data_IF_544213292823
#
_entry.id   IF_544213292823
#
_cell.length_a   1.000
_cell.length_b   1.000
_cell.length_c   1.000
_cell.angle_alpha   90.00
_cell.angle_beta   90.00
_cell.angle_gamma   90.00
#
_symmetry.space_group_name_H-M   'P 1'
#
loop_
_entity.id
_entity.type
_entity.pdbx_description
1 polymer ?
#
# COMPACT_ATOMS: atom_id res chain seq x y z
N UNK A 1 -49.91 -16.70 2.70
CA UNK A 1 -48.79 -15.97 2.98
C UNK A 1 -47.43 -16.34 3.23
N UNK A 2 -46.68 -16.20 2.28
CA UNK A 2 -45.54 -16.77 2.56
C UNK A 2 -44.61 -15.47 3.17
N UNK A 3 -43.89 -15.74 4.57
CA UNK A 3 -43.37 -14.89 4.54
C UNK A 3 -41.79 -14.81 3.57
N UNK A 4 -41.79 -13.94 3.18
CA UNK A 4 -40.16 -14.12 2.35
C UNK A 4 -39.01 -13.27 3.51
N UNK A 5 -38.55 -14.62 4.06
CA UNK A 5 -37.47 -14.05 5.01
C UNK A 5 -36.40 -13.65 3.92
N UNK A 6 -36.36 -12.25 4.03
CA UNK A 6 -35.12 -11.29 3.65
C UNK A 6 -33.80 -11.94 5.04
N UNK A 7 -32.98 -12.56 4.31
CA UNK A 7 -32.32 -12.80 5.09
C UNK A 7 -31.88 -11.38 5.83
N UNK A 8 -31.70 -11.10 6.90
CA UNK A 8 -30.94 -9.98 7.95
C UNK A 8 -29.55 -10.52 7.66
N UNK A 9 -29.19 -9.34 7.04
CA UNK A 9 -27.37 -9.38 7.25
C UNK A 9 -27.00 -9.34 8.29
N UNK A 10 -26.81 -10.72 8.86
CA UNK A 10 -26.49 -10.73 10.67
C UNK A 10 -25.03 -9.58 10.56
N UNK A 11 -24.73 -8.59 10.68
CA UNK A 11 -23.36 -8.23 11.02
C UNK A 11 -22.97 -8.49 12.30
N UNK A 12 -22.95 -9.47 12.62
CA UNK A 12 -22.67 -10.40 13.77
C UNK A 12 -21.19 -10.98 13.81
N UNK A 13 -20.24 -10.83 14.03
CA UNK A 13 -19.05 -11.45 14.27
C UNK A 13 -17.66 -11.88 13.23
N UNK A 14 -18.04 -10.50 12.89
CA UNK A 14 -16.67 -10.43 11.96
C UNK A 14 -15.60 -10.74 12.80
N UNK A 15 -14.63 -11.10 12.35
CA UNK A 15 -13.48 -11.25 13.61
C UNK A 15 -12.75 -9.98 13.94
N UNK A 16 -12.53 -9.85 15.27
CA UNK A 16 -11.43 -8.84 15.49
C UNK A 16 -10.33 -8.29 14.32
N UNK A 17 -9.25 -9.37 14.32
CA UNK A 17 -8.65 -9.42 13.20
C UNK A 17 -8.82 -8.80 11.93
N UNK A 18 -10.34 -9.52 11.33
CA UNK A 18 -10.65 -9.26 10.09
C UNK A 18 -10.75 -7.42 9.89
N UNK A 19 -12.12 -7.31 11.06
CA UNK A 19 -12.45 -5.68 11.22
C UNK A 19 -10.68 -4.98 11.28
N UNK A 20 -9.75 -5.04 12.07
CA UNK A 20 -9.06 -4.18 11.86
C UNK A 20 -8.40 -4.11 10.65
N UNK A 21 -8.17 -5.20 9.79
CA UNK A 21 -7.15 -5.40 8.42
C UNK A 21 -8.31 -4.25 7.29
N UNK A 22 -9.61 -4.33 7.35
CA UNK A 22 -10.81 -4.04 6.39
C UNK A 22 -10.67 -2.66 7.10
N UNK A 23 -10.37 -2.20 8.43
CA UNK A 23 -10.35 -0.88 8.67
C UNK A 23 -9.49 0.28 8.09
N UNK A 24 -8.36 -0.51 8.47
CA UNK A 24 -7.13 0.00 7.98
C UNK A 24 -6.91 -0.06 6.40
N UNK A 25 -7.33 -0.59 5.91
CA UNK A 25 -7.32 -0.57 4.00
C UNK A 25 -8.53 0.30 3.46
N UNK A 26 -9.79 0.01 3.93
CA UNK A 26 -10.63 1.41 3.99
C UNK A 26 -10.36 2.76 4.06
N UNK A 27 -9.69 2.89 5.53
CA UNK A 27 -9.15 4.42 5.86
C UNK A 27 -7.98 4.74 4.99
N UNK A 28 -7.15 3.45 4.82
CA UNK A 28 -6.20 3.98 3.88
C UNK A 28 -6.36 4.20 1.93
N UNK A 29 -7.45 3.85 1.46
CA UNK A 29 -8.29 4.19 0.46
C UNK A 29 -8.79 5.31 0.49
N UNK A 30 -9.94 5.94 1.42
CA UNK A 30 -10.34 7.09 1.67
C UNK A 30 -8.75 8.46 1.79
N UNK A 31 -7.93 8.10 2.33
CA UNK A 31 -6.61 8.84 2.53
C UNK A 31 -6.30 9.07 1.24
N UNK A 32 -5.97 7.90 0.25
CA UNK A 32 -5.15 8.02 -0.93
C UNK A 32 -6.58 9.20 -1.92
N UNK A 33 -7.50 8.20 -1.91
CA UNK A 33 -8.24 9.26 -2.66
C UNK A 33 -8.52 10.83 -2.45
N UNK A 34 -8.78 11.15 -1.48
CA UNK A 34 -8.57 12.28 -0.86
C UNK A 34 -7.11 13.35 -0.97
N UNK A 35 -6.23 12.70 -0.92
CA UNK A 35 -5.09 13.22 -1.24
C UNK A 35 -3.91 13.47 -2.60
N UNK A 36 -4.14 12.29 -3.27
CA UNK A 36 -4.08 12.15 -4.84
C UNK A 36 -5.26 13.10 -5.83
N UNK A 37 -4.67 14.68 -5.45
CA UNK A 37 -4.93 15.37 -6.69
C UNK A 37 -4.24 15.88 -7.40
N UNK A 38 -4.50 15.82 -8.76
CA UNK A 38 -3.86 16.64 -9.97
C UNK A 38 -3.61 18.05 -9.93
N UNK A 39 -4.28 18.46 -9.05
CA UNK A 39 -4.23 19.95 -8.73
C UNK A 39 -2.80 20.14 -7.28
N UNK A 40 -2.95 19.58 -6.65
CA UNK A 40 -1.27 19.58 -5.75
C UNK A 40 -0.51 19.18 -6.63
N UNK A 41 -0.29 18.49 -6.83
CA UNK A 41 0.90 17.38 -8.14
C UNK A 41 1.23 19.01 -9.11
N UNK A 42 0.15 19.52 -9.78
CA UNK A 42 0.44 20.90 -10.81
C UNK A 42 0.69 22.04 -9.95
N UNK A 43 0.85 22.35 -8.52
CA UNK A 43 1.11 23.12 -7.52
C UNK A 43 2.52 22.39 -7.16
N UNK A 44 2.81 21.71 -6.83
CA UNK A 44 4.26 21.14 -6.65
C UNK A 44 5.28 21.26 -7.58
N UNK A 45 5.02 20.94 -8.38
CA UNK A 45 5.87 21.25 -9.92
C UNK A 45 6.08 22.24 -10.36
N UNK A 46 4.87 23.19 -10.39
CA UNK A 46 4.98 24.90 -10.77
C UNK A 46 5.84 25.51 -9.69
N UNK A 47 5.80 25.22 -8.07
CA UNK A 47 6.79 25.41 -7.34
C UNK A 47 8.24 25.16 -7.56
N UNK A 48 7.78 24.17 -7.70
CA UNK A 48 9.68 23.53 -8.31
C UNK A 48 10.13 24.52 -9.63
N UNK A 49 9.44 24.35 -10.65
CA UNK A 49 9.86 25.18 -11.79
C UNK A 49 10.05 26.26 -11.41
N UNK A 50 9.13 27.10 -10.50
CA UNK A 50 9.79 28.61 -10.23
C UNK A 50 10.92 28.60 -9.70
N UNK A 51 11.39 27.72 -8.70
CA UNK A 51 12.34 27.87 -8.33
C UNK A 51 13.89 27.58 -8.88
N UNK A 52 13.54 26.88 -9.82
CA UNK A 52 14.07 26.63 -11.13
C UNK A 52 14.85 27.83 -11.68
N UNK A 53 13.78 29.06 -12.46
CA UNK A 53 13.67 29.78 -13.08
C UNK A 53 14.40 30.58 -12.54
N UNK A 54 14.32 30.93 -11.02
CA UNK A 54 14.79 31.63 -10.27
C UNK A 54 15.94 31.34 -9.23
N UNK A 55 16.70 30.55 -10.24
CA UNK A 55 17.81 30.19 -9.60
C UNK A 55 19.08 30.82 -9.97
N UNK A 56 19.89 32.21 -9.60
CA UNK A 56 20.72 33.05 -9.92
C UNK A 56 22.10 31.96 -10.33
N UNK A 57 22.08 30.72 -9.67
CA UNK A 57 23.41 30.34 -9.63
C UNK A 57 23.65 29.03 -10.33
N UNK A 58 23.42 29.35 -11.72
CA UNK A 58 23.22 27.58 -12.51
C UNK A 58 24.53 27.13 -12.26
N UNK A 59 24.60 26.20 -11.39
CA UNK A 59 25.35 24.85 -11.43
C UNK A 59 24.90 23.75 -12.22
N UNK A 60 25.40 23.08 -13.36
CA UNK A 60 24.23 22.30 -13.92
C UNK A 60 23.92 21.07 -12.74
N UNK A 61 24.40 20.48 -11.30
CA UNK A 61 24.52 20.22 -10.37
C UNK A 61 22.96 20.35 -10.12
N UNK A 62 22.48 21.70 -10.07
CA UNK A 62 21.61 22.11 -9.48
C UNK A 62 20.29 21.97 -10.48
N UNK A 63 20.55 22.35 -11.88
CA UNK A 63 19.38 22.19 -12.58
C UNK A 63 19.06 20.04 -12.48
N UNK A 64 19.89 19.30 -12.95
CA UNK A 64 19.58 18.38 -12.66
C UNK A 64 19.09 17.59 -11.23
N UNK A 65 19.67 18.47 -9.96
CA UNK A 65 18.71 17.66 -9.27
C UNK A 65 17.24 18.40 -8.75
N UNK A 66 17.10 19.54 -9.31
CA UNK A 66 15.69 20.33 -9.52
C UNK A 66 14.71 18.86 -10.55
N UNK A 67 15.44 18.53 -11.56
CA UNK A 67 14.74 17.84 -12.67
C UNK A 67 14.05 16.64 -12.03
N UNK A 68 15.50 15.57 -10.93
CA UNK A 68 15.17 14.85 -10.56
C UNK A 68 14.19 14.47 -9.94
N UNK A 69 14.13 15.59 -9.11
CA UNK A 69 12.83 15.78 -7.71
C UNK A 69 11.74 15.75 -8.26
N UNK A 70 11.55 16.56 -9.85
CA UNK A 70 10.30 16.26 -10.60
C UNK A 70 10.24 15.29 -10.74
N UNK A 71 10.99 14.78 -11.37
CA UNK A 71 10.12 13.08 -11.54
C UNK A 71 10.60 12.38 -10.26
N UNK A 72 10.74 12.56 -9.87
CA UNK A 72 10.34 11.71 -8.09
C UNK A 72 8.84 11.88 -8.05
N UNK A 73 8.77 13.17 -7.64
CA UNK A 73 7.12 13.46 -7.13
C UNK A 73 6.01 12.76 -8.48
N UNK A 74 6.53 13.06 -9.55
CA UNK A 74 5.57 12.02 -10.64
C UNK A 74 5.70 10.90 -10.04
N UNK A 75 6.66 10.23 -10.55
CA UNK A 75 6.63 8.61 -9.99
C UNK A 75 5.28 8.28 -8.75
N UNK A 76 6.07 8.81 -7.84
CA UNK A 76 5.59 8.99 -6.15
C UNK A 76 3.12 8.96 -6.47
N UNK A 77 3.55 10.26 -7.49
CA UNK A 77 1.88 10.57 -7.95
C UNK A 77 1.15 9.14 -8.85
N UNK A 78 1.91 9.07 -9.72
CA UNK A 78 1.54 7.62 -10.31
C UNK A 78 1.58 6.27 -9.56
N UNK A 79 2.70 5.82 -8.49
CA UNK A 79 2.46 4.86 -8.06
C UNK A 79 1.24 5.04 -7.08
N UNK A 80 1.27 6.48 -6.45
CA UNK A 80 0.31 6.17 -5.34
C UNK A 80 -1.30 5.71 -6.32
N UNK A 81 -1.84 5.86 -7.06
CA UNK A 81 -2.54 5.55 -7.89
C UNK A 81 -2.79 4.02 -8.44
N UNK A 82 -1.54 3.57 -8.39
CA UNK A 82 -1.54 2.33 -8.57
C UNK A 82 -1.81 1.55 -7.48
N UNK A 83 -0.73 2.10 -6.01
CA UNK A 83 -2.05 1.64 -4.97
C UNK A 83 -2.56 1.51 -4.15
N UNK A 84 -3.16 2.96 -5.16
CA UNK A 84 -5.11 2.93 -4.58
C UNK A 84 -5.75 1.87 -5.06
N UNK A 85 -5.45 1.72 -6.49
CA UNK A 85 -5.91 0.10 -6.88
C UNK A 85 -6.00 -1.35 -6.55
N UNK A 86 -4.86 -1.18 -6.27
CA UNK A 86 -4.06 -2.62 -5.45
C UNK A 86 -4.96 -2.79 -3.80
N UNK A 87 -5.10 -1.29 -3.32
CA UNK A 87 -5.76 -1.82 -1.81
C UNK A 87 -7.52 -1.66 -2.45
N UNK A 88 -7.60 -1.42 -3.65
CA UNK A 88 -9.28 -1.48 -4.19
C UNK A 88 -9.75 -3.21 -4.09
N UNK A 89 -8.33 -3.83 -4.83
CA UNK A 89 -8.06 -4.87 -5.41
C UNK A 89 -7.95 -5.71 -3.87
N UNK A 90 -7.39 -5.75 -2.66
CA UNK A 90 -7.14 -6.44 -1.74
C UNK A 90 -9.01 -6.09 -0.96
N UNK A 91 -9.88 -5.64 -0.56
CA UNK A 91 -11.06 -5.81 -0.89
C UNK A 91 -11.56 -7.49 -0.53
N UNK A 92 -11.19 -7.66 -1.88
CA UNK A 92 -11.84 -8.75 -2.67
C UNK A 92 -11.46 -9.86 -1.34
N UNK A 93 -9.78 -10.61 -0.87
CA UNK A 93 -9.29 -11.22 -0.62
C UNK A 93 -9.92 -11.07 1.23
N UNK A 94 -9.89 -9.41 1.06
CA UNK A 94 -10.16 -9.40 3.08
C UNK A 94 -11.65 -9.77 3.24
N UNK A 95 -12.55 -9.60 2.27
CA UNK A 95 -14.14 -9.61 2.43
C UNK A 95 -14.06 -11.65 2.57
N UNK A 96 -14.30 -12.35 1.24
CA UNK A 96 -14.20 -13.36 0.88
C UNK A 96 -13.22 -14.12 1.53
N UNK A 97 -12.25 -14.06 1.46
CA UNK A 97 -11.20 -14.89 2.43
C UNK A 97 -10.86 -16.05 1.23
N UNK A 98 -11.24 -15.70 0.11
CA UNK A 98 -10.38 -16.62 -0.78
C UNK A 98 -9.60 -15.61 -1.82
N UNK A 99 -8.48 -16.03 -2.70
CA UNK A 99 -7.37 -15.58 -3.64
C UNK A 99 -6.44 -14.87 -2.68
N UNK A 100 -5.91 -15.61 -2.17
CA UNK A 100 -4.47 -14.84 -1.07
C UNK A 100 -4.06 -14.00 -2.77
N UNK A 101 -3.50 -14.35 -3.52
CA UNK A 101 -2.71 -14.03 -4.59
C UNK A 101 -3.46 -12.46 -4.92
N UNK A 102 -4.17 -11.92 -4.93
CA UNK A 102 -4.98 -10.54 -4.99
C UNK A 102 -4.29 -9.65 -3.65
N UNK A 103 -3.86 -9.98 -2.85
CA UNK A 103 -3.42 -9.38 -1.65
C UNK A 103 -1.24 -8.93 -2.13
N UNK A 104 -0.85 -9.57 -2.89
CA UNK A 104 0.32 -9.42 -3.20
C UNK A 104 0.63 -8.17 -3.59
N UNK A 105 -0.53 -7.45 -4.93
CA UNK A 105 -0.03 -6.08 -5.42
C UNK A 105 -0.23 -5.27 -4.41
N UNK A 106 -1.36 -5.55 -3.27
CA UNK A 106 -0.97 -4.39 -2.05
C UNK A 106 -0.30 -4.48 -1.48
N UNK A 107 0.16 -5.45 -0.89
CA UNK A 107 1.84 -5.37 -0.26
C UNK A 107 2.88 -5.16 -0.89
N UNK A 108 3.23 -5.11 -2.34
CA UNK A 108 4.16 -4.66 -3.24
C UNK A 108 3.68 -3.16 -3.28
N UNK A 109 2.68 -2.39 -3.34
CA UNK A 109 2.28 -1.46 -3.98
C UNK A 109 2.59 -0.50 -2.35
N UNK A 110 2.56 -1.17 -1.13
CA UNK A 110 2.88 -0.53 0.05
C UNK A 110 4.17 -0.51 0.59
N UNK A 111 4.99 -1.36 0.37
CA UNK A 111 6.48 -1.64 0.21
C UNK A 111 7.35 -0.65 -0.69
N UNK A 112 6.60 -0.22 -1.82
CA UNK A 112 7.07 1.09 -3.06
C UNK A 112 7.21 2.14 -2.08
N UNK A 113 5.53 2.49 -1.71
CA UNK A 113 5.01 3.81 -1.11
C UNK A 113 5.45 4.21 0.05
N UNK A 114 5.88 3.48 0.93
CA UNK A 114 6.09 3.81 2.41
C UNK A 114 7.52 3.67 2.23
N UNK A 115 8.36 2.39 2.16
CA UNK A 115 9.48 2.08 2.26
C UNK A 115 10.96 2.62 1.25
N UNK A 116 10.34 2.40 -0.30
CA UNK A 116 11.71 2.66 -0.94
C UNK A 116 10.91 4.26 -1.39
N UNK A 117 9.91 5.02 -1.59
CA UNK A 117 9.97 6.49 -1.81
C UNK A 117 10.28 7.01 -0.87
N UNK A 118 9.76 6.74 0.79
CA UNK A 118 10.10 7.19 1.83
C UNK A 118 11.86 7.73 2.02
N UNK A 119 12.79 6.28 1.77
CA UNK A 119 13.69 6.19 1.58
C UNK A 119 14.63 7.16 0.58
N UNK A 120 13.67 7.38 -0.37
CA UNK A 120 14.72 7.92 -1.51
C UNK A 120 14.57 9.81 -1.20
N UNK A 121 13.13 10.00 -0.72
CA UNK A 121 12.68 11.59 0.09
C UNK A 121 13.85 11.65 0.89
N UNK A 122 14.07 10.54 1.71
CA UNK A 122 15.03 11.39 2.59
C UNK A 122 16.48 11.64 2.52
N UNK A 123 16.94 10.97 1.33
CA UNK A 123 18.19 10.90 0.48
C UNK A 123 18.31 12.31 -0.28
N UNK A 124 17.48 12.66 -0.86
CA UNK A 124 16.90 13.76 -1.48
C UNK A 124 17.08 14.89 -1.09
N UNK A 125 16.28 14.70 0.15
CA UNK A 125 15.68 15.82 1.70
C UNK A 125 17.61 16.02 2.18
N UNK A 126 18.52 15.17 2.32
CA UNK A 126 19.77 15.47 2.94
C UNK A 126 20.26 16.42 2.28
N UNK A 127 20.64 16.00 0.57
CA UNK A 127 21.44 16.48 -0.61
C UNK A 127 20.74 17.74 -0.68
N UNK A 128 19.49 18.01 -0.58
CA UNK A 128 19.15 19.37 -0.71
C UNK A 128 19.93 20.16 0.13
N UNK A 129 19.60 19.87 1.70
CA UNK A 129 19.84 20.46 2.63
C UNK A 129 21.62 21.07 3.09
N UNK A 130 22.26 19.83 2.47
CA UNK A 130 23.61 20.05 2.77
C UNK A 130 24.03 20.65 1.32
N UNK A 131 23.83 20.83 0.17
CA UNK A 131 24.32 21.63 -0.76
C UNK A 131 23.36 22.88 -1.54
N UNK A 132 22.12 23.15 -1.00
CA UNK A 132 20.91 23.67 -1.18
C UNK A 132 20.74 24.79 0.00
N UNK A 133 20.74 24.29 1.08
CA UNK A 133 19.55 25.10 2.11
C UNK A 133 20.33 24.65 3.74
N UNK A 134 22.21 24.87 3.46
CA UNK A 134 23.07 24.88 4.89
C UNK A 134 22.21 24.89 5.91
N UNK A 135 22.13 26.29 6.34
CA UNK A 135 20.94 27.02 7.20
C UNK A 135 19.97 26.53 8.15
N UNK A 136 19.17 25.44 7.38
CA UNK A 136 17.83 25.20 7.20
C UNK A 136 17.84 23.32 8.20
N UNK A 137 18.93 23.24 8.97
CA UNK A 137 18.94 22.14 9.51
C UNK A 137 17.96 21.77 10.35
N UNK A 138 17.10 22.60 11.25
CA UNK A 138 15.93 22.44 12.41
C UNK A 138 15.06 21.32 11.41
N UNK A 139 14.76 22.15 9.78
CA UNK A 139 13.63 21.53 8.93
C UNK A 139 13.77 20.39 8.02
N UNK A 140 15.26 20.15 8.10
CA UNK A 140 15.62 18.64 7.82
C UNK A 140 15.47 17.84 8.90
N UNK A 141 15.58 17.95 10.30
CA UNK A 141 15.21 17.09 11.23
C UNK A 141 13.66 16.84 11.20
N UNK A 142 13.03 17.60 11.54
CA UNK A 142 11.31 17.67 11.66
C UNK A 142 11.02 16.64 10.24
N UNK A 143 11.95 17.22 9.14
CA UNK A 143 11.43 16.20 7.59
C UNK A 143 11.88 14.82 8.33
N UNK A 144 13.30 14.54 8.38
CA UNK A 144 13.19 13.39 8.80
C UNK A 144 12.56 12.23 10.00
N UNK A 145 12.07 12.91 10.86
CA UNK A 145 11.26 12.48 11.77
C UNK A 145 9.95 12.10 11.32
N UNK A 146 9.77 13.05 10.60
CA UNK A 146 8.14 12.26 9.49
C UNK A 146 8.72 11.28 8.55
N UNK A 147 9.47 11.31 8.30
CA UNK A 147 10.07 10.15 7.40
C UNK A 147 9.51 8.73 8.14
N UNK A 148 10.77 8.70 9.22
CA UNK A 148 11.00 7.74 9.69
C UNK A 148 9.26 7.15 10.59
N UNK A 149 8.66 8.25 11.03
CA UNK A 149 7.43 7.61 10.96
C UNK A 149 6.58 7.15 10.38
N UNK A 150 6.72 7.56 9.03
CA UNK A 150 6.02 6.78 7.94
C UNK A 150 6.53 5.92 7.28
N UNK A 151 7.81 4.96 7.65
CA UNK A 151 8.64 3.89 7.33
C UNK A 151 8.08 2.99 8.49
N UNK A 152 7.74 3.27 9.83
CA UNK A 152 7.29 2.99 11.22
C UNK A 152 5.98 2.38 10.61
N UNK A 153 5.10 3.02 10.86
CA UNK A 153 3.86 3.04 10.03
C UNK A 153 3.66 2.47 8.84
N UNK A 154 4.31 2.44 8.05
CA UNK A 154 4.50 1.63 6.51
C UNK A 154 4.95 -0.15 6.63
N UNK A 155 5.71 -0.23 7.76
CA UNK A 155 6.00 -1.72 7.94
C UNK A 155 4.98 -2.60 8.78
N UNK A 156 4.55 -1.95 9.87
CA UNK A 156 3.32 -2.09 10.40
C UNK A 156 2.02 -2.44 9.93
N UNK A 157 1.74 -1.56 8.77
CA UNK A 157 0.82 -2.43 8.00
C UNK A 157 1.46 -3.60 6.91
N UNK A 158 2.18 -3.43 6.64
CA UNK A 158 3.12 -4.72 5.43
C UNK A 158 3.23 -5.99 6.17
N UNK A 159 3.49 -5.90 7.50
CA UNK A 159 3.92 -7.06 8.25
C UNK A 159 1.93 -7.51 8.42
N UNK A 160 1.00 -7.06 9.12
CA UNK A 160 -0.13 -7.25 8.80
C UNK A 160 -0.51 -7.46 7.38
N UNK A 161 -0.73 -7.13 6.61
CA UNK A 161 -0.88 -7.59 5.39
C UNK A 161 -0.14 -8.77 4.91
N UNK A 162 0.83 -9.43 5.03
CA UNK A 162 2.00 -10.62 5.07
C UNK A 162 1.39 -11.81 5.44
N UNK A 163 1.31 -11.02 7.00
CA UNK A 163 0.69 -12.38 8.10
C UNK A 163 -1.27 -12.63 7.67
N UNK A 164 -1.90 -11.85 6.81
CA UNK A 164 -3.19 -12.27 6.51
C UNK A 164 -3.27 -12.96 4.59
N UNK A 165 -2.05 -12.69 4.04
CA UNK A 165 -1.88 -13.58 3.07
C UNK A 165 -1.04 -14.57 3.09
N UNK A 166 -0.41 -14.98 4.47
CA UNK A 166 0.32 -16.57 5.01
C UNK A 166 -1.22 -17.46 5.98
N UNK A 167 -2.13 -16.45 6.28
CA UNK A 167 -3.20 -17.29 6.85
C UNK A 167 -4.09 -17.76 6.02
N UNK A 168 -4.10 -16.82 4.87
CA UNK A 168 -4.83 -17.30 3.77
C UNK A 168 -4.16 -18.31 2.39
N UNK A 169 -3.02 -18.57 2.58
CA UNK A 169 -2.56 -19.58 1.70
C UNK A 169 -2.46 -21.16 2.49
N UNK A 170 -2.48 -20.85 4.04
CA UNK A 170 -2.28 -22.06 4.89
C UNK A 170 -3.56 -22.84 4.64
N UNK A 171 -4.49 -21.82 4.92
CA UNK A 171 -6.11 -21.87 5.09
C UNK A 171 -6.12 -22.94 3.71
N UNK A 172 -5.93 -22.43 2.46
CA UNK A 172 -6.11 -23.00 1.31
C UNK A 172 -5.72 -24.72 1.04
N UNK A 173 -4.38 -24.59 1.44
CA UNK A 173 -3.76 -25.82 1.81
C UNK A 173 -3.77 -27.17 2.47
N UNK A 174 -4.57 -26.71 3.66
CA UNK A 174 -5.41 -27.86 4.24
C UNK A 174 -6.65 -28.09 3.95
N UNK A 175 -7.38 -27.12 3.32
CA UNK A 175 -8.24 -27.18 2.34
C UNK A 175 -8.26 -28.13 0.92
N UNK A 176 -7.72 -27.82 0.32
CA UNK A 176 -7.11 -28.88 -0.75
C UNK A 176 -6.53 -30.04 -0.09
N UNK A 177 -5.65 -30.66 1.04
CA UNK A 177 -5.64 -31.23 1.35
C UNK A 177 -6.19 -32.14 2.21
N UNK A 178 -7.42 -31.93 2.29
CA UNK A 178 -8.77 -32.46 3.08
C UNK A 178 -9.61 -33.29 1.76
N UNK A 179 -9.92 -32.20 0.82
CA UNK A 179 -10.55 -32.68 -0.65
C UNK A 179 -9.67 -33.81 -0.85
N UNK A 180 -8.59 -33.51 -0.94
CA UNK A 180 -7.74 -34.64 -1.69
C UNK A 180 -7.95 -36.01 -0.70
N UNK A 181 -8.09 -35.97 0.50
CA UNK A 181 -8.53 -37.11 1.64
C UNK A 181 -9.83 -37.65 1.87
N UNK A 182 -10.70 -37.00 1.06
CA UNK A 182 -11.82 -37.03 0.93
C UNK A 182 -12.08 -37.92 -0.27
N UNK A 183 -11.63 -37.39 -1.64
CA UNK A 183 -11.67 -37.94 -2.72
C UNK A 183 -10.72 -39.61 -2.87
N UNK A 184 -9.74 -39.45 -1.91
CA UNK A 184 -9.30 -40.71 -1.73
C UNK A 184 -10.15 -42.11 -1.31
N UNK A 185 -10.87 -41.23 -0.36
CA UNK A 185 -11.31 -42.33 0.80
C UNK A 185 -12.74 -43.01 -0.30
N UNK A 186 -13.86 -41.99 -1.13
CA UNK A 186 -14.83 -42.27 -2.02
C UNK A 186 -14.21 -42.86 -2.87
N UNK A 187 -12.45 -43.08 -3.54
CA UNK A 187 -12.26 -44.09 -4.75
C UNK A 187 -12.24 -45.15 -3.67
N UNK A 188 -11.89 -45.47 -2.59
CA UNK A 188 -11.49 -46.82 -2.13
C UNK A 188 -12.77 -47.50 -1.83
N UNK A 189 -13.44 -46.69 -1.13
CA UNK A 189 -14.94 -47.44 -1.04
C UNK A 189 -15.41 -47.48 -2.53
N UNK A 190 -15.41 -47.04 -3.46
CA UNK A 190 -15.55 -47.43 -4.87
C UNK A 190 -14.89 -48.93 -5.21
N UNK A 191 -13.75 -49.00 -5.30
CA UNK A 191 -13.01 -50.12 -5.83
C UNK A 191 -13.70 -51.45 -4.22
N UNK A 192 -14.32 -51.23 -3.08
CA UNK A 192 -14.48 -52.24 -2.22
C UNK A 192 -15.46 -52.72 -2.48
N UNK A 193 -16.58 -52.14 -3.42
CA UNK A 193 -17.68 -52.66 -3.84
C UNK A 193 -17.95 -53.26 -5.19
N UNK A 194 -16.84 -53.77 -5.59
CA UNK A 194 -16.63 -54.56 -6.94
C UNK A 194 -16.20 -55.84 -6.51
#
# INVERSE_FOLDING_TARGET
MNSVIIPAIEASDIPYGKFKILFVNVFTILYKAATLSPRKLGLDLRTINKALENSCCNTLLLHLHIIFVSVIILAKFVFGYVGLAANIIALFPILAEDFGDLLVPSIYAQFVENIIFTTLEVIIGGITVRYCLPCKIPLFSIFVAKNIIQITVGIAALNMYTDLHQSLMYHIEETDSDIAADEKELFLKKESFI
#
